data_IF_439789239521
#
_entry.id   IF_439789239521
#
_cell.length_a   1.000
_cell.length_b   1.000
_cell.length_c   1.000
_cell.angle_alpha   90.00
_cell.angle_beta   90.00
_cell.angle_gamma   90.00
#
_symmetry.space_group_name_H-M   'P 1'
#
loop_
_entity.id
_entity.type
_entity.pdbx_description
1 polymer ?
#
# COMPACT_ATOMS: atom_id res chain seq x y z
N UNK A 1 43.08 -37.90 -32.64
CA UNK A 1 43.92 -37.98 -34.25
C UNK A 1 42.79 -37.13 -34.90
N UNK A 2 43.32 -35.95 -35.26
CA UNK A 2 44.27 -35.40 -36.26
C UNK A 2 44.51 -34.26 -36.32
N UNK A 3 45.76 -33.44 -36.10
CA UNK A 3 45.80 -32.19 -36.73
C UNK A 3 45.50 -31.62 -37.86
N UNK A 4 45.14 -30.51 -38.28
CA UNK A 4 46.10 -29.70 -39.14
C UNK A 4 45.49 -28.23 -39.05
N UNK A 5 46.84 -27.10 -39.01
CA UNK A 5 48.04 -26.53 -39.06
C UNK A 5 47.21 -25.84 -40.67
N UNK A 6 47.09 -24.43 -40.69
CA UNK A 6 47.54 -23.46 -42.40
C UNK A 6 46.96 -22.26 -41.73
N UNK A 7 46.99 -20.87 -41.66
CA UNK A 7 48.60 -20.21 -42.11
C UNK A 7 48.05 -18.81 -41.83
N UNK A 8 49.08 -18.08 -41.49
CA UNK A 8 49.22 -16.51 -41.88
C UNK A 8 49.22 -16.06 -42.65
N UNK A 9 47.97 -14.69 -42.86
CA UNK A 9 48.52 -13.66 -43.68
C UNK A 9 47.84 -12.17 -43.32
N UNK A 10 49.02 -11.52 -42.95
CA UNK A 10 49.19 -9.72 -42.64
C UNK A 10 49.26 -9.03 -43.89
N UNK A 11 48.39 -8.35 -43.52
CA UNK A 11 48.21 -7.23 -44.33
C UNK A 11 47.79 -5.90 -43.58
N UNK A 12 48.24 -5.52 -43.00
CA UNK A 12 48.18 -3.84 -42.44
C UNK A 12 47.84 -2.61 -43.61
N UNK A 13 46.82 -1.73 -43.04
CA UNK A 13 46.53 -0.56 -43.20
C UNK A 13 46.42 0.46 -42.29
N UNK A 14 46.66 1.37 -41.99
CA UNK A 14 46.05 2.95 -41.93
C UNK A 14 46.03 2.99 -40.71
N UNK A 15 46.69 3.85 -39.69
CA UNK A 15 46.17 4.38 -38.65
C UNK A 15 45.76 6.02 -39.01
N UNK A 16 44.21 5.86 -39.10
CA UNK A 16 43.74 7.33 -38.97
C UNK A 16 43.40 8.00 -37.67
N UNK A 17 43.74 8.90 -37.12
CA UNK A 17 43.56 9.29 -36.05
C UNK A 17 42.41 10.54 -36.26
N UNK A 18 41.27 10.20 -36.31
CA UNK A 18 39.95 11.22 -36.25
C UNK A 18 39.69 11.76 -34.44
N UNK A 19 40.03 12.24 -34.41
CA UNK A 19 39.59 12.99 -32.61
C UNK A 19 38.23 13.45 -32.59
N UNK A 20 37.36 13.23 -31.63
CA UNK A 20 36.13 13.21 -31.47
C UNK A 20 36.20 14.07 -30.77
N UNK A 21 35.38 15.50 -31.00
CA UNK A 21 35.07 16.89 -30.22
C UNK A 21 34.20 16.16 -28.99
N UNK A 22 34.54 16.60 -27.75
CA UNK A 22 34.09 16.60 -26.49
C UNK A 22 33.00 17.64 -26.35
N UNK A 23 32.01 16.76 -26.45
CA UNK A 23 30.40 17.94 -26.26
C UNK A 23 30.05 17.66 -25.17
N UNK A 24 30.53 18.94 -23.74
CA UNK A 24 30.06 18.88 -22.55
C UNK A 24 28.40 19.21 -22.65
N UNK A 25 27.96 18.70 -22.11
CA UNK A 25 26.66 18.54 -21.72
C UNK A 25 26.03 19.76 -21.59
N UNK A 26 25.01 20.11 -22.77
CA UNK A 26 24.82 22.05 -22.45
C UNK A 26 23.26 21.64 -21.18
N UNK A 27 23.46 22.67 -20.17
CA UNK A 27 22.69 23.23 -19.32
C UNK A 27 21.22 22.39 -19.34
N UNK A 28 21.06 21.99 -18.22
CA UNK A 28 19.37 21.49 -17.79
C UNK A 28 18.70 22.86 -17.76
N UNK A 29 17.72 22.76 -19.57
CA UNK A 29 16.96 24.14 -19.62
C UNK A 29 15.62 23.35 -18.30
N UNK A 30 15.49 24.06 -17.28
CA UNK A 30 14.27 23.88 -16.86
C UNK A 30 12.73 23.92 -17.90
N UNK A 31 12.28 23.01 -18.02
CA UNK A 31 11.15 22.64 -18.84
C UNK A 31 10.15 23.07 -18.02
N UNK A 32 9.40 24.28 -18.22
CA UNK A 32 7.83 24.29 -17.76
C UNK A 32 7.25 23.11 -17.04
N UNK A 33 6.40 23.44 -16.06
CA UNK A 33 5.60 22.69 -15.15
C UNK A 33 5.35 21.90 -16.35
N UNK A 34 4.73 20.42 -16.02
CA UNK A 34 4.12 19.31 -17.02
C UNK A 34 2.50 20.24 -16.15
N UNK A 35 1.91 20.30 -17.16
CA UNK A 35 0.48 20.71 -16.77
C UNK A 35 -0.68 19.85 -16.09
N UNK A 36 0.10 18.41 -16.41
CA UNK A 36 -0.28 17.43 -15.08
C UNK A 36 0.42 17.04 -13.78
N UNK A 37 1.07 17.79 -13.79
CA UNK A 37 1.89 17.69 -12.30
C UNK A 37 0.68 17.66 -11.19
N UNK A 38 -0.23 16.81 -10.77
CA UNK A 38 -0.73 16.66 -9.35
C UNK A 38 0.01 16.94 -8.28
N UNK A 39 -0.55 17.86 -6.89
CA UNK A 39 -0.13 17.33 -5.80
C UNK A 39 0.39 15.88 -5.18
N UNK A 40 1.49 15.67 -4.25
CA UNK A 40 1.26 14.57 -3.70
C UNK A 40 0.34 14.10 -2.57
N UNK A 41 -0.76 13.09 -2.55
CA UNK A 41 -1.63 12.89 -1.67
C UNK A 41 -1.50 12.85 -0.39
N UNK A 42 0.08 12.07 -0.09
CA UNK A 42 0.53 11.73 0.99
C UNK A 42 0.64 13.21 1.90
N UNK A 43 2.06 14.00 1.40
CA UNK A 43 2.40 15.12 1.81
C UNK A 43 2.58 16.69 1.03
N UNK A 44 1.37 16.37 0.30
CA UNK A 44 0.94 17.72 -0.46
C UNK A 44 1.88 18.60 -1.14
N UNK A 45 3.47 17.99 -1.45
CA UNK A 45 4.21 18.65 -2.46
C UNK A 45 3.90 18.34 -3.60
N UNK A 46 4.19 19.42 -4.40
CA UNK A 46 4.28 19.86 -5.50
C UNK A 46 5.44 19.23 -6.39
N UNK A 47 6.70 19.00 -5.85
CA UNK A 47 7.53 17.65 -6.31
C UNK A 47 7.51 16.56 -6.36
N UNK A 48 6.56 16.26 -7.83
CA UNK A 48 6.14 14.96 -8.34
C UNK A 48 6.83 14.70 -9.60
N UNK A 49 7.10 13.52 -9.87
CA UNK A 49 8.02 13.00 -11.26
C UNK A 49 7.43 11.83 -11.64
N UNK A 50 6.18 12.02 -13.21
CA UNK A 50 5.83 11.00 -13.66
C UNK A 50 6.75 9.83 -14.01
N UNK A 51 6.99 8.62 -13.69
CA UNK A 51 8.45 7.77 -14.28
C UNK A 51 7.44 6.11 -15.12
N UNK A 52 6.10 6.08 -14.93
CA UNK A 52 6.42 5.14 -15.95
C UNK A 52 4.10 5.26 -15.94
N UNK A 53 4.13 5.01 -16.87
CA UNK A 53 2.56 5.04 -17.74
C UNK A 53 2.35 3.83 -18.41
N UNK A 54 0.71 3.93 -18.71
CA UNK A 54 0.20 2.65 -19.41
C UNK A 54 -0.96 3.35 -19.44
N UNK A 55 -1.59 3.22 -21.13
CA UNK A 55 -3.06 3.90 -21.62
C UNK A 55 -3.78 2.68 -21.15
N UNK A 56 -5.25 3.00 -20.97
CA UNK A 56 -6.26 2.21 -21.29
C UNK A 56 -6.06 0.85 -20.53
N UNK A 57 -5.73 0.57 -19.47
CA UNK A 57 -6.20 -0.54 -18.58
C UNK A 57 -7.69 -0.48 -17.90
N UNK A 58 -7.47 -1.90 -17.85
CA UNK A 58 -8.90 -2.40 -17.19
C UNK A 58 -8.79 -2.06 -15.64
N UNK A 59 -10.28 -1.33 -15.37
CA UNK A 59 -10.16 -0.43 -13.99
C UNK A 59 -10.66 -1.54 -12.91
N UNK A 60 -10.51 -2.44 -13.08
CA UNK A 60 -10.88 -3.69 -12.14
C UNK A 60 -9.66 -5.20 -12.22
N UNK A 61 -9.26 -5.29 -11.49
CA UNK A 61 -8.32 -6.72 -11.48
C UNK A 61 -9.40 -7.75 -10.82
N UNK A 62 -9.84 -7.45 -9.77
CA UNK A 62 -10.75 -8.63 -9.07
C UNK A 62 -12.11 -9.01 -9.19
N UNK A 63 -12.71 -8.34 -10.56
CA UNK A 63 -14.32 -8.75 -10.30
C UNK A 63 -13.89 -10.02 -11.92
N UNK A 64 -14.92 -11.03 -11.32
CA UNK A 64 -15.08 -11.85 -12.33
C UNK A 64 -15.93 -11.56 -13.49
N UNK A 65 -15.30 -11.74 -14.95
CA UNK A 65 -16.28 -11.39 -15.67
C UNK A 65 -16.88 -13.06 -16.42
N UNK A 66 -18.17 -12.95 -16.50
CA UNK A 66 -19.52 -14.06 -16.97
C UNK A 66 -18.66 -14.24 -18.42
N UNK A 67 -17.98 -13.18 -19.12
CA UNK A 67 -18.08 -13.55 -20.74
C UNK A 67 -16.99 -12.69 -21.15
N UNK A 68 -16.14 -13.16 -22.27
CA UNK A 68 -15.38 -12.38 -23.24
C UNK A 68 -15.59 -11.40 -23.67
N UNK A 69 -17.07 -10.85 -23.87
CA UNK A 69 -17.39 -10.09 -24.20
C UNK A 69 -17.09 -8.61 -23.03
N UNK A 70 -17.72 -9.38 -22.51
CA UNK A 70 -17.99 -8.03 -21.01
C UNK A 70 -16.34 -7.47 -20.62
N UNK A 71 -15.55 -8.11 -20.28
CA UNK A 71 -14.26 -8.34 -19.79
C UNK A 71 -13.50 -7.52 -20.96
N UNK A 72 -13.74 -7.36 -22.39
CA UNK A 72 -13.60 -6.78 -23.08
C UNK A 72 -13.49 -5.39 -23.31
N UNK A 73 -15.02 -5.28 -22.66
CA UNK A 73 -15.86 -3.84 -22.94
C UNK A 73 -15.54 -2.83 -21.52
N UNK A 74 -15.26 -3.97 -21.02
CA UNK A 74 -14.99 -2.99 -19.32
C UNK A 74 -14.71 -1.83 -19.16
N UNK A 75 -14.77 -0.92 -18.62
CA UNK A 75 -14.44 0.19 -18.42
C UNK A 75 -12.98 0.47 -17.88
N UNK A 76 -11.68 1.06 -18.95
CA UNK A 76 -10.67 1.42 -18.92
C UNK A 76 -9.91 2.76 -18.12
N UNK A 77 -9.09 2.82 -17.27
CA UNK A 77 -8.27 4.20 -17.08
C UNK A 77 -6.80 4.06 -17.69
N UNK A 78 -6.61 5.34 -17.55
CA UNK A 78 -4.82 5.77 -17.68
C UNK A 78 -3.99 5.64 -15.97
N UNK A 79 -2.87 4.89 -16.10
CA UNK A 79 -2.18 4.83 -15.08
C UNK A 79 -0.62 5.84 -15.26
N UNK A 80 -0.66 6.58 -14.30
CA UNK A 80 0.50 7.83 -14.20
C UNK A 80 1.32 7.78 -13.30
N UNK A 81 1.97 6.67 -12.92
CA UNK A 81 3.02 6.34 -11.50
C UNK A 81 3.81 7.67 -11.58
N UNK A 82 3.72 8.47 -10.63
CA UNK A 82 4.25 9.74 -9.57
C UNK A 82 4.63 9.60 -8.93
N UNK A 83 6.36 9.68 -8.75
CA UNK A 83 7.36 9.54 -7.51
C UNK A 83 6.68 10.68 -7.26
N UNK A 84 6.78 10.63 -5.77
CA UNK A 84 7.12 12.18 -5.16
C UNK A 84 8.86 12.62 -4.32
N UNK A 85 9.56 13.51 -4.77
CA UNK A 85 10.90 13.06 -4.59
C UNK A 85 11.28 13.94 -2.90
N UNK A 86 9.89 14.63 -2.28
CA UNK A 86 10.13 15.01 -1.05
C UNK A 86 9.60 14.03 0.22
N UNK A 87 8.55 12.76 -0.52
CA UNK A 87 7.85 12.03 0.70
C UNK A 87 8.64 10.72 0.10
N UNK A 88 8.77 10.29 -0.91
CA UNK A 88 8.93 8.57 -1.56
C UNK A 88 7.48 7.99 -1.63
N UNK A 89 6.56 8.44 -1.71
CA UNK A 89 4.94 8.13 -2.18
C UNK A 89 5.14 8.24 -3.65
N UNK A 90 4.56 7.15 -3.69
CA UNK A 90 3.98 6.68 -5.65
C UNK A 90 2.94 6.73 -5.10
N UNK A 91 2.28 7.45 -6.39
CA UNK A 91 0.71 7.65 -6.85
C UNK A 91 0.35 7.04 -8.11
N UNK A 92 -0.92 7.60 -8.33
CA UNK A 92 -1.28 7.26 -9.72
C UNK A 92 -1.73 8.44 -9.94
N UNK A 93 -1.24 9.31 -10.72
CA UNK A 93 -1.61 10.88 -10.86
C UNK A 93 -2.72 10.86 -11.93
N UNK A 94 -3.15 9.76 -12.70
CA UNK A 94 -4.59 9.48 -13.63
C UNK A 94 -5.51 9.05 -12.97
N UNK A 95 -5.43 8.77 -11.74
CA UNK A 95 -6.94 7.88 -10.76
C UNK A 95 -8.29 8.83 -10.80
N UNK A 96 -8.69 8.03 -11.66
CA UNK A 96 -10.35 8.34 -11.44
C UNK A 96 -11.15 7.48 -10.76
N UNK A 97 -11.61 8.06 -9.09
CA UNK A 97 -12.32 7.14 -8.81
C UNK A 97 -13.72 7.10 -9.16
N UNK A 98 -13.86 7.96 -10.02
CA UNK A 98 -15.92 7.67 -10.68
C UNK A 98 -15.72 6.18 -11.15
N UNK A 99 -14.62 5.79 -12.20
CA UNK A 99 -14.45 4.76 -12.64
C UNK A 99 -13.98 3.84 -12.13
N UNK A 100 -14.31 3.16 -10.59
CA UNK A 100 -13.83 2.46 -9.71
C UNK A 100 -14.93 1.87 -9.03
N UNK A 101 -15.92 1.15 -9.22
CA UNK A 101 -16.63 0.65 -7.98
C UNK A 101 -15.99 -0.66 -7.54
N UNK A 102 -16.47 -0.68 -6.21
CA UNK A 102 -16.38 -1.38 -4.95
C UNK A 102 -17.83 -2.07 -4.78
N UNK A 103 -18.54 -3.31 -5.31
CA UNK A 103 -19.49 -4.28 -4.93
C UNK A 103 -19.46 -5.20 -4.76
N UNK A 104 -20.48 -5.95 -3.91
CA UNK A 104 -20.57 -7.16 -3.70
C UNK A 104 -20.24 -8.08 -4.53
N UNK A 105 -19.89 -8.16 -5.99
CA UNK A 105 -19.16 -9.03 -6.92
C UNK A 105 -17.35 -8.53 -6.70
N UNK A 106 -16.90 -7.89 -5.90
CA UNK A 106 -15.72 -7.48 -5.68
C UNK A 106 -15.30 -9.20 -4.86
N UNK A 107 -13.92 -9.66 -5.29
CA UNK A 107 -13.33 -11.24 -5.03
C UNK A 107 -12.28 -10.88 -4.73
N UNK A 108 -11.71 -10.44 -3.45
CA UNK A 108 -10.50 -9.85 -2.86
C UNK A 108 -9.68 -10.99 -2.23
N UNK A 109 -10.32 -11.97 -1.98
CA UNK A 109 -9.53 -13.15 -0.59
C UNK A 109 -8.92 -13.83 -1.36
N UNK A 110 -7.93 -14.38 -0.49
CA UNK A 110 -6.19 -14.85 -0.56
C UNK A 110 -6.73 -15.97 0.30
N UNK A 111 -8.21 -16.25 0.91
CA UNK A 111 -7.94 -17.08 1.94
C UNK A 111 -7.87 -18.94 1.24
N UNK A 112 -7.69 -19.09 -0.24
CA UNK A 112 -8.08 -20.31 -0.91
C UNK A 112 -6.67 -20.86 -0.86
N UNK A 113 -5.07 -20.00 -0.21
CA UNK A 113 -4.07 -20.46 -0.66
C UNK A 113 -3.30 -20.74 1.20
N UNK A 114 -3.19 -22.01 1.15
CA UNK A 114 -3.02 -22.37 2.52
C UNK A 114 -1.53 -21.30 2.88
N UNK A 115 -0.23 -21.12 2.40
CA UNK A 115 0.67 -20.12 2.66
C UNK A 115 -0.17 -18.61 3.00
N UNK A 116 -0.71 -18.07 2.41
CA UNK A 116 -1.31 -17.15 3.01
C UNK A 116 -2.25 -17.11 4.37
N UNK A 117 -2.64 -18.24 4.69
CA UNK A 117 -3.70 -18.55 6.07
C UNK A 117 -2.38 -19.00 6.89
N UNK A 118 -1.87 -19.81 6.49
CA UNK A 118 -0.23 -19.92 8.07
C UNK A 118 -0.05 -18.22 7.93
N UNK A 119 0.06 -17.47 7.30
CA UNK A 119 0.76 -16.01 7.47
C UNK A 119 -0.55 -14.90 8.06
N UNK A 120 -1.33 -15.51 7.91
CA UNK A 120 -2.46 -14.94 9.01
C UNK A 120 -2.63 -15.30 10.01
N UNK A 121 -2.35 -16.92 10.80
CA UNK A 121 -1.91 -17.01 11.54
C UNK A 121 -1.48 -16.75 12.47
N UNK A 122 -0.05 -16.27 12.13
CA UNK A 122 1.43 -15.92 13.00
C UNK A 122 0.75 -14.28 13.17
N UNK A 123 0.45 -13.88 11.75
CA UNK A 123 -0.33 -12.43 12.27
C UNK A 123 -1.06 -11.89 13.55
N UNK A 124 -2.23 -12.99 13.31
CA UNK A 124 -2.99 -12.97 14.84
C UNK A 124 -2.47 -13.55 15.88
N UNK A 125 -1.28 -14.35 16.10
CA UNK A 125 -0.58 -14.73 17.33
C UNK A 125 -0.26 -13.43 17.38
N UNK A 126 0.53 -12.67 16.89
CA UNK A 126 1.18 -11.59 16.66
C UNK A 126 0.83 -10.66 17.54
N UNK A 127 -0.47 -10.17 16.74
CA UNK A 127 -1.52 -9.28 17.49
C UNK A 127 -2.05 -9.71 19.03
N UNK A 128 -2.30 -10.86 19.29
CA UNK A 128 -2.70 -11.34 20.32
C UNK A 128 -2.02 -10.88 21.54
N UNK A 129 -0.24 -11.58 21.14
CA UNK A 129 1.03 -11.23 21.69
C UNK A 129 0.93 -10.09 22.62
N UNK A 130 1.04 -9.22 20.99
CA UNK A 130 1.59 -7.78 21.75
C UNK A 130 0.37 -6.79 22.48
N UNK A 131 -0.81 -7.37 21.96
CA UNK A 131 -1.69 -6.25 22.66
C UNK A 131 -2.88 -6.76 24.06
N UNK A 132 -2.50 -8.55 23.89
CA UNK A 132 -3.44 -8.96 24.55
C UNK A 132 -5.01 -9.14 24.53
N UNK A 133 -5.38 -9.37 23.46
CA UNK A 133 -6.27 -9.21 23.00
C UNK A 133 -7.91 -9.22 23.83
N UNK A 134 -7.89 -10.21 24.67
CA UNK A 134 -8.89 -10.90 25.97
C UNK A 134 -9.97 -9.98 26.76
N UNK A 135 -11.10 -9.63 25.45
CA UNK A 135 -11.91 -9.10 26.24
C UNK A 135 -11.72 -7.02 25.70
N UNK A 136 -10.81 -7.17 24.76
CA UNK A 136 -11.24 -5.56 24.03
C UNK A 136 -11.21 -5.59 22.74
N UNK A 137 -12.07 -4.29 22.09
CA UNK A 137 -12.25 -4.25 21.10
C UNK A 137 -11.22 -3.75 19.97
N UNK A 138 -12.00 -4.19 18.73
CA UNK A 138 -11.14 -4.25 17.80
C UNK A 138 -11.83 -3.70 16.83
N UNK A 139 -11.59 -2.37 15.52
CA UNK A 139 -12.04 -1.97 14.25
C UNK A 139 -11.04 -2.77 13.77
N UNK A 140 -11.72 -3.12 12.57
CA UNK A 140 -11.49 -3.05 10.82
C UNK A 140 -11.83 -2.66 10.12
N UNK A 141 -11.06 -1.60 9.24
CA UNK A 141 -11.36 -0.41 8.25
C UNK A 141 -10.56 -1.59 6.92
N UNK A 142 -11.83 -1.53 6.27
CA UNK A 142 -11.95 -2.50 5.33
C UNK A 142 -11.40 -4.06 5.32
N UNK A 143 -12.49 -4.48 6.01
CA UNK A 143 -12.29 -6.06 6.71
C UNK A 143 -12.36 -6.79 5.48
N UNK A 144 -12.94 -6.54 4.48
CA UNK A 144 -13.20 -7.74 3.01
C UNK A 144 -14.59 -8.49 3.43
N UNK A 145 -14.36 -9.71 3.30
CA UNK A 145 -15.53 -10.61 4.06
C UNK A 145 -15.21 -11.03 5.56
N UNK A 146 -14.18 -10.01 6.07
CA UNK A 146 -14.33 -10.00 7.57
C UNK A 146 -13.40 -11.28 7.85
N UNK A 147 -13.06 -12.16 7.34
CA UNK A 147 -11.91 -13.12 7.61
C UNK A 147 -11.05 -13.04 8.49
N UNK A 148 -10.38 -12.44 8.68
CA UNK A 148 -9.14 -12.10 9.04
C UNK A 148 -9.91 -11.43 10.85
N UNK A 149 -11.15 -10.22 10.93
CA UNK A 149 -11.29 -10.38 11.53
C UNK A 149 -12.24 -11.24 12.58
N UNK A 150 -12.31 -12.17 12.20
CA UNK A 150 -13.09 -14.05 12.83
C UNK A 150 -12.26 -14.09 12.81
N UNK A 151 -11.14 -14.23 12.31
CA UNK A 151 -10.17 -15.43 13.31
C UNK A 151 -9.11 -14.42 13.90
N UNK A 152 -9.14 -13.38 14.00
CA UNK A 152 -8.44 -12.12 15.37
C UNK A 152 -9.38 -12.60 16.40
N UNK A 153 -11.15 -12.53 16.28
CA UNK A 153 -11.80 -12.36 17.14
C UNK A 153 -11.61 -14.32 18.20
N UNK A 154 -12.15 -15.05 17.13
CA UNK A 154 -11.80 -16.27 17.52
C UNK A 154 -10.53 -16.97 17.96
N UNK A 155 -9.39 -16.55 18.04
CA UNK A 155 -8.11 -16.75 18.94
C UNK A 155 -8.18 -15.62 19.77
N UNK A 156 -8.17 -14.60 19.88
CA UNK A 156 -8.01 -13.54 20.99
C UNK A 156 -9.15 -13.24 21.80
N UNK A 157 -10.48 -13.71 21.34
CA UNK A 157 -11.29 -13.34 22.56
C UNK A 157 -11.20 -12.08 22.76
N UNK A 158 -11.18 -11.20 21.76
CA UNK A 158 -11.81 -9.69 21.39
C UNK A 158 -13.85 -9.56 20.72
N UNK A 159 -13.39 -8.12 20.89
CA UNK A 159 -14.92 -7.66 20.19
C UNK A 159 -14.64 -7.28 19.05
N UNK A 160 -14.90 -7.50 17.87
CA UNK A 160 -14.73 -6.81 16.49
C UNK A 160 -15.85 -6.50 15.84
N UNK A 161 -15.49 -5.23 14.96
CA UNK A 161 -15.88 -4.42 14.03
C UNK A 161 -15.62 -4.30 12.91
N UNK A 162 -16.13 -4.85 12.17
CA UNK A 162 -15.34 -4.66 10.73
C UNK A 162 -15.97 -3.67 9.67
N UNK A 163 -15.74 -2.74 9.05
CA UNK A 163 -16.57 -2.31 8.01
C UNK A 163 -15.91 -2.09 6.71
N UNK A 164 -16.69 -2.52 5.80
CA UNK A 164 -16.27 -2.61 4.48
C UNK A 164 -17.32 -2.45 3.34
N UNK A 165 -17.61 -2.27 2.29
CA UNK A 165 -18.66 -1.88 1.54
C UNK A 165 -19.41 -3.40 0.59
N UNK A 166 -18.11 -4.24 0.75
CA UNK A 166 -17.98 -5.52 -0.08
C UNK A 166 -17.95 -6.39 1.00
N UNK A 167 -18.72 -6.35 2.23
CA UNK A 167 -18.81 -7.20 3.55
C UNK A 167 -20.22 -7.95 2.81
N UNK A 168 -20.04 -9.44 3.09
CA UNK A 168 -21.44 -10.57 2.81
C UNK A 168 -21.70 -11.43 3.80
N UNK A 169 -22.41 -11.09 4.73
CA UNK A 169 -22.93 -11.82 6.12
C UNK A 169 -23.25 -13.17 5.91
N UNK A 170 -23.46 -14.05 4.21
CA UNK A 170 -23.77 -15.33 3.89
C UNK A 170 -22.37 -15.86 3.99
N UNK A 171 -21.02 -15.45 3.57
CA UNK A 171 -19.85 -15.70 3.92
C UNK A 171 -19.41 -16.31 5.66
N UNK A 172 -19.68 -15.38 6.30
CA UNK A 172 -19.30 -15.26 7.52
C UNK A 172 -19.64 -16.72 8.72
N UNK A 173 -19.01 -17.11 8.80
CA UNK A 173 -19.41 -18.24 9.88
C UNK A 173 -18.02 -18.46 10.94
N UNK A 174 -18.82 -18.26 12.47
CA UNK A 174 -17.69 -17.96 13.55
C UNK A 174 -18.05 -18.55 14.49
N UNK A 175 -17.11 -19.37 15.15
CA UNK A 175 -17.73 -19.19 17.02
C UNK A 175 -17.93 -17.92 17.84
N UNK A 176 -17.38 -16.71 17.30
CA UNK A 176 -17.47 -15.38 18.28
C UNK A 176 -18.41 -14.43 17.65
N UNK A 177 -19.43 -15.32 16.97
CA UNK A 177 -20.42 -14.66 16.14
C UNK A 177 -21.19 -13.49 17.12
N UNK A 178 -21.22 -14.03 18.29
CA UNK A 178 -21.78 -12.54 19.07
C UNK A 178 -21.29 -11.60 19.78
N UNK A 179 -19.74 -11.62 19.43
CA UNK A 179 -18.42 -10.44 19.21
C UNK A 179 -18.60 -9.81 18.33
N UNK A 180 -18.85 -10.12 17.54
CA UNK A 180 -18.70 -9.57 15.74
C UNK A 180 -19.91 -8.79 15.73
N UNK A 181 -19.98 -7.61 14.77
CA UNK A 181 -20.20 -6.49 14.16
C UNK A 181 -19.91 -6.52 12.90
N UNK A 182 -20.31 -6.39 11.40
CA UNK A 182 -20.10 -6.06 10.53
C UNK A 182 -21.19 -5.13 9.82
N UNK A 183 -20.49 -3.67 9.36
CA UNK A 183 -21.18 -2.67 8.74
C UNK A 183 -21.02 -3.09 7.44
N UNK A 184 -21.60 -2.97 6.28
CA UNK A 184 -21.53 -3.23 5.39
C UNK A 184 -21.35 -1.24 4.48
N UNK A 185 -20.64 -0.79 4.86
CA UNK A 185 -20.58 0.77 4.27
C UNK A 185 -18.64 1.15 3.85
N UNK A 186 -18.63 2.76 3.54
CA UNK A 186 -17.35 2.62 2.88
C UNK A 186 -16.90 3.74 4.83
N UNK A 187 -15.79 3.06 5.41
CA UNK A 187 -15.39 3.88 6.70
C UNK A 187 -15.43 5.56 6.27
N UNK A 188 -16.12 6.35 7.29
CA UNK A 188 -16.16 7.93 7.15
C UNK A 188 -16.19 8.96 8.38
N UNK A 189 -16.39 9.87 8.53
CA UNK A 189 -16.80 10.23 9.92
C UNK A 189 -17.76 9.90 10.95
N UNK A 190 -18.69 9.31 9.71
CA UNK A 190 -20.01 8.92 10.69
C UNK A 190 -19.72 7.99 11.43
N UNK A 191 -19.18 7.35 11.83
CA UNK A 191 -17.92 6.07 12.35
C UNK A 191 -17.40 6.45 13.60
N UNK A 192 -16.93 7.96 13.60
CA UNK A 192 -15.99 8.42 14.78
C UNK A 192 -16.40 8.01 16.26
N UNK A 193 -17.61 7.96 16.23
CA UNK A 193 -18.46 7.25 17.79
C UNK A 193 -18.12 6.20 17.79
N UNK A 194 -17.37 4.95 16.98
CA UNK A 194 -16.65 3.80 17.42
C UNK A 194 -15.19 3.76 18.04
N UNK A 195 -15.35 3.14 19.05
CA UNK A 195 -14.17 3.12 19.99
C UNK A 195 -13.62 1.60 19.59
N UNK A 196 -12.39 1.80 20.01
CA UNK A 196 -11.69 0.60 19.67
C UNK A 196 -10.28 1.06 20.17
N UNK A 197 -9.42 -0.42 21.23
CA UNK A 197 -8.66 -0.38 21.59
C UNK A 197 -7.12 -0.73 20.46
N UNK A 198 -7.52 -1.19 19.65
CA UNK A 198 -6.79 -1.77 18.23
C UNK A 198 -7.49 -1.60 16.76
N UNK A 199 -7.10 -0.71 16.39
CA UNK A 199 -7.57 -0.20 14.69
C UNK A 199 -6.63 -1.41 13.84
N UNK A 200 -7.36 -1.61 12.68
CA UNK A 200 -6.40 -2.18 11.63
C UNK A 200 -7.25 -1.53 10.74
N UNK A 201 -6.40 -1.83 9.29
CA UNK A 201 -6.53 -1.78 7.93
C UNK A 201 -5.33 -2.83 7.49
N UNK A 202 -6.09 -3.60 6.72
CA UNK A 202 -5.26 -4.17 5.60
C UNK A 202 -5.51 -4.23 4.27
N UNK A 203 -4.96 -4.00 3.32
CA UNK A 203 -5.24 -4.29 2.08
C UNK A 203 -5.90 -3.42 1.54
N UNK A 204 -6.13 -1.94 2.30
CA UNK A 204 -7.08 -0.80 1.94
C UNK A 204 -6.49 0.32 1.79
N UNK A 205 -5.39 1.02 2.63
CA UNK A 205 -4.82 2.29 1.91
C UNK A 205 -4.56 2.31 0.69
N UNK A 206 -3.48 1.50 -0.11
CA UNK A 206 -3.72 1.24 -1.48
C UNK A 206 -4.60 1.49 -2.08
N UNK A 207 -5.39 1.57 -2.00
CA UNK A 207 -6.94 1.88 -2.77
C UNK A 207 -7.51 3.63 -2.56
N UNK A 208 -6.72 4.11 -1.44
CA UNK A 208 -7.02 5.20 -0.87
C UNK A 208 -6.35 6.43 -1.10
N UNK A 209 -7.04 7.11 -2.78
CA UNK A 209 -6.35 8.41 -3.25
C UNK A 209 -5.79 9.32 -1.87
N UNK A 210 -6.95 9.98 -0.94
CA UNK A 210 -6.52 11.12 -0.56
C UNK A 210 -5.37 10.68 1.06
N UNK A 211 -4.87 9.96 0.50
CA UNK A 211 -4.43 8.99 2.31
C UNK A 211 -3.86 9.82 3.34
N UNK A 212 -3.14 11.31 3.26
CA UNK A 212 -3.35 12.16 4.50
C UNK A 212 -4.46 12.56 4.77
N UNK A 213 -5.85 12.93 4.14
CA UNK A 213 -6.87 13.12 4.60
C UNK A 213 -7.83 11.87 5.06
N UNK A 214 -7.32 10.88 4.44
CA UNK A 214 -7.95 9.53 5.30
C UNK A 214 -7.49 9.26 7.00
N UNK A 215 -5.74 9.48 6.43
CA UNK A 215 -5.41 8.79 8.04
C UNK A 215 -5.27 10.34 9.16
N UNK A 216 -5.55 11.65 8.27
CA UNK A 216 -6.37 12.69 9.28
C UNK A 216 -8.12 12.32 10.08
N UNK A 217 -8.57 11.53 8.95
CA UNK A 217 -9.89 11.05 9.77
C UNK A 217 -9.69 10.10 10.92
N UNK A 218 -8.82 9.21 10.56
CA UNK A 218 -8.53 8.18 11.58
C UNK A 218 -8.04 8.28 12.49
N UNK A 219 -7.04 9.25 12.90
CA UNK A 219 -6.58 9.67 14.14
C UNK A 219 -7.89 10.60 14.67
N UNK A 220 -7.85 11.25 14.15
CA UNK A 220 -9.61 12.36 14.68
C UNK A 220 -10.66 11.10 15.86
N UNK A 221 -11.10 10.04 14.67
CA UNK A 221 -11.85 9.21 15.28
C UNK A 221 -11.62 8.45 16.36
N UNK A 222 -9.86 8.42 16.57
CA UNK A 222 -9.29 8.05 17.87
C UNK A 222 -9.33 8.89 19.10
N UNK A 223 -9.52 10.33 18.59
CA UNK A 223 -9.55 11.19 19.77
C UNK A 223 -8.05 11.30 20.78
N UNK A 224 -8.27 11.82 22.36
CA UNK A 224 -7.63 11.44 23.33
C UNK A 224 -7.48 10.23 23.76
N UNK A 225 -7.51 9.05 23.05
CA UNK A 225 -7.01 7.76 23.66
C UNK A 225 -5.96 7.20 22.88
N UNK A 226 -4.89 7.68 23.93
CA UNK A 226 -3.68 7.44 23.92
C UNK A 226 -2.89 5.97 23.79
N UNK A 227 -4.12 5.50 24.32
CA UNK A 227 -3.34 3.27 24.61
C UNK A 227 -4.10 2.90 23.33
N UNK A 228 -5.24 3.28 22.32
CA UNK A 228 -5.31 2.74 20.80
C UNK A 228 -4.33 2.35 20.16
N UNK A 229 -3.89 1.32 19.63
CA UNK A 229 -2.88 0.75 19.08
C UNK A 229 -3.34 0.75 17.43
N UNK A 230 -2.54 1.16 16.78
CA UNK A 230 -3.04 1.16 14.92
C UNK A 230 -1.80 0.44 14.67
N UNK A 231 -2.45 -0.47 13.74
CA UNK A 231 -1.76 -1.51 13.16
C UNK A 231 -2.49 -1.79 11.60
N UNK A 232 -1.36 -1.28 10.50
CA UNK A 232 -1.86 -1.68 9.04
C UNK A 232 -0.80 -2.35 8.23
N UNK A 233 -1.05 -3.04 7.08
CA UNK A 233 -0.58 -3.61 6.22
C UNK A 233 -0.99 -3.94 4.97
N UNK A 234 -0.43 -3.64 4.18
CA UNK A 234 -0.17 -3.16 2.47
C UNK A 234 1.30 -4.03 2.08
N UNK A 235 0.91 -3.35 0.37
CA UNK A 235 1.90 -3.88 -0.32
C UNK A 235 3.25 -3.63 -0.31
N UNK A 236 4.64 -3.46 -0.30
CA UNK A 236 5.61 -2.91 -0.76
C UNK A 236 5.72 -2.19 -1.86
N UNK A 237 6.49 -1.15 -2.21
CA UNK A 237 6.57 -1.12 -3.42
C UNK A 237 7.79 -0.84 -3.63
N UNK A 238 8.71 -1.02 -2.83
CA UNK A 238 10.25 -1.31 -3.01
C UNK A 238 10.31 -2.24 -3.76
N UNK A 239 9.65 -3.62 -2.86
CA UNK A 239 9.67 -5.33 -3.67
C UNK A 239 8.98 -5.39 -5.07
N UNK A 240 8.12 -4.26 -5.19
CA UNK A 240 7.27 -4.24 -6.65
C UNK A 240 8.43 -4.25 -7.74
N UNK A 241 9.19 -2.78 -7.24
CA UNK A 241 9.88 -2.36 -8.27
C UNK A 241 11.38 -3.16 -8.53
N UNK A 242 11.95 -4.06 -7.18
CA UNK A 242 13.15 -4.87 -7.60
C UNK A 242 12.78 -5.66 -8.10
N UNK A 243 12.30 -6.46 -7.58
CA UNK A 243 11.68 -7.99 -8.61
C UNK A 243 10.65 -7.29 -9.76
N UNK A 244 10.17 -6.67 -9.99
CA UNK A 244 9.33 -6.36 -11.02
C UNK A 244 8.23 -6.99 -10.89
N UNK A 245 7.78 -6.72 -9.64
CA UNK A 245 6.26 -7.34 -9.45
C UNK A 245 5.26 -6.66 -9.75
N UNK A 246 5.07 -6.91 -11.68
CA UNK A 246 3.97 -6.29 -12.43
C UNK A 246 2.53 -6.04 -11.97
N UNK A 247 1.97 -7.66 -10.90
CA UNK A 247 0.69 -7.90 -10.96
C UNK A 247 0.62 -7.03 -9.68
N UNK A 248 1.35 -6.40 -8.97
CA UNK A 248 0.54 -5.54 -7.50
C UNK A 248 0.47 -4.14 -8.62
N UNK A 249 0.78 -4.01 -10.02
CA UNK A 249 0.91 -2.36 -10.34
C UNK A 249 -0.35 -3.17 -11.46
N UNK A 250 -1.73 -2.47 -10.39
CA UNK A 250 -2.79 -2.04 -11.51
C UNK A 250 -4.02 -0.88 -10.89
N UNK A 251 -5.34 -0.56 -12.02
CA UNK A 251 -5.85 0.73 -11.94
C UNK A 251 -6.10 0.72 -10.21
N UNK A 252 -6.50 -0.06 -9.26
CA UNK A 252 -7.32 -0.32 -7.74
C UNK A 252 -5.98 0.37 -6.87
N UNK A 253 -4.92 0.09 -7.07
CA UNK A 253 -3.84 0.59 -6.78
C UNK A 253 -3.58 1.80 -6.58
N UNK A 254 -4.09 2.48 -6.36
CA UNK A 254 -3.62 4.33 -6.96
C UNK A 254 -2.51 5.26 -5.82
N UNK A 255 -2.42 4.08 -4.52
CA UNK A 255 -1.57 4.78 -3.83
C UNK A 255 -0.16 3.62 -3.74
N UNK A 256 1.02 4.05 -3.43
CA UNK A 256 2.00 2.63 -3.33
C UNK A 256 3.01 3.31 -2.45
N UNK A 257 3.53 2.47 -1.04
CA UNK A 257 4.49 3.24 -0.17
C UNK A 257 5.57 2.28 0.13
N UNK A 258 6.68 3.09 -0.05
CA UNK A 258 7.79 2.59 0.82
C UNK A 258 7.73 2.37 2.22
N UNK A 259 8.75 1.77 3.20
CA UNK A 259 8.67 2.03 4.54
C UNK A 259 8.56 3.26 4.81
N UNK A 260 9.98 3.96 4.57
CA UNK A 260 9.85 5.33 4.79
C UNK A 260 8.69 6.71 4.66
N UNK A 261 7.92 6.55 3.36
CA UNK A 261 6.73 7.03 2.63
C UNK A 261 5.65 6.78 3.57
N UNK A 262 5.38 5.59 4.26
CA UNK A 262 4.13 5.00 5.32
C UNK A 262 4.07 5.44 6.35
N UNK A 263 5.29 5.81 7.01
CA UNK A 263 5.91 6.14 8.37
C UNK A 263 5.76 7.72 8.33
N UNK A 264 6.42 8.43 7.53
CA UNK A 264 5.79 9.84 7.70
C UNK A 264 4.59 10.39 7.05
N UNK A 265 3.77 9.30 6.93
CA UNK A 265 2.16 9.81 6.52
C UNK A 265 1.37 9.39 7.88
N UNK A 266 2.07 8.84 8.84
CA UNK A 266 1.30 8.60 10.22
C UNK A 266 2.08 9.47 11.38
N UNK A 267 3.30 9.98 11.00
CA UNK A 267 3.83 11.06 11.64
C UNK A 267 3.28 12.33 11.27
N UNK A 268 3.42 12.59 10.27
CA UNK A 268 2.55 13.91 9.70
C UNK A 268 0.96 13.55 10.02
N UNK A 269 0.42 12.60 10.03
CA UNK A 269 -1.00 12.85 10.79
C UNK A 269 -1.34 12.38 11.94
N UNK A 270 -0.17 12.60 13.08
CA UNK A 270 0.04 12.53 14.48
C UNK A 270 0.09 11.07 15.37
N UNK A 271 0.16 10.32 14.84
CA UNK A 271 0.86 9.50 14.63
C UNK A 271 2.14 8.69 15.61
N UNK A 272 2.77 8.36 16.34
CA UNK A 272 3.82 7.92 16.79
C UNK A 272 3.85 6.42 16.11
N UNK A 273 5.14 6.18 15.28
CA UNK A 273 5.18 4.51 14.62
C UNK A 273 6.78 4.22 15.77
N UNK A 274 6.22 3.02 16.25
CA UNK A 274 6.75 1.46 17.20
C UNK A 274 7.35 0.73 16.57
N UNK A 275 6.79 0.08 15.10
CA UNK A 275 7.41 -0.92 14.81
C UNK A 275 6.95 -0.47 12.90
N UNK A 276 8.01 -1.14 12.36
CA UNK A 276 7.48 -0.86 10.88
C UNK A 276 8.70 -2.02 10.69
N UNK A 277 7.53 -3.29 9.89
CA UNK A 277 8.64 -4.49 9.55
C UNK A 277 7.95 -5.10 7.96
N UNK A 278 8.33 -5.83 7.34
CA UNK A 278 8.23 -6.65 6.01
C UNK A 278 7.62 -7.88 6.34
N UNK A 279 6.78 -8.44 5.87
CA UNK A 279 5.72 -9.99 6.39
C UNK A 279 5.89 -10.18 4.44
N UNK A 280 5.46 -11.87 4.73
CA UNK A 280 5.18 -12.56 3.59
C UNK A 280 6.37 -12.34 3.06
N UNK A 281 7.26 -12.66 2.94
CA UNK A 281 8.62 -12.83 2.44
C UNK A 281 8.98 -11.62 1.55
N UNK A 282 8.76 -10.36 2.27
CA UNK A 282 9.08 -9.19 2.11
C UNK A 282 8.03 -8.76 1.38
N UNK A 283 7.07 -9.18 0.68
CA UNK A 283 5.67 -8.35 0.12
C UNK A 283 4.82 -7.17 0.67
N UNK A 284 4.41 -7.14 1.92
CA UNK A 284 3.69 -6.93 3.22
C UNK A 284 4.68 -5.66 3.55
N UNK A 285 4.19 -4.41 3.75
CA UNK A 285 5.01 -3.35 4.88
C UNK A 285 3.77 -3.63 6.30
N UNK A 286 4.22 -3.64 7.22
CA UNK A 286 3.65 -4.03 8.41
C UNK A 286 4.20 -2.36 9.46
N UNK A 287 3.19 -1.90 9.51
CA UNK A 287 3.40 -0.77 10.66
C UNK A 287 2.68 -0.33 11.36
N UNK A 288 2.79 -0.38 12.98
CA UNK A 288 2.29 -0.25 14.44
C UNK A 288 2.74 1.36 15.15
N UNK A 289 1.84 1.73 15.26
CA UNK A 289 1.76 3.19 15.99
C UNK A 289 0.74 3.44 16.67
N UNK A 290 1.10 3.99 17.36
CA UNK A 290 -0.04 5.20 18.59
C UNK A 290 -0.24 6.80 18.41
N UNK A 291 -1.43 7.09 18.69
CA UNK A 291 -1.68 8.17 18.45
C UNK A 291 -1.02 9.33 19.30
N UNK A 292 0.01 10.33 18.81
CA UNK A 292 0.74 11.10 19.36
C UNK A 292 -0.15 11.98 20.85
N UNK A 293 0.71 12.20 21.58
CA UNK A 293 0.21 12.64 22.84
C UNK A 293 0.03 14.54 22.75
N UNK A 294 -1.15 15.27 22.84
CA UNK A 294 -1.28 16.16 22.84
C UNK A 294 -0.17 17.15 23.91
N UNK A 295 0.72 17.68 24.13
CA UNK A 295 1.32 18.59 24.64
C UNK A 295 1.87 17.41 25.67
N UNK A 296 2.41 16.25 25.17
CA UNK A 296 3.41 15.73 25.55
C UNK A 296 5.31 16.00 25.62
N UNK A 297 5.65 16.68 26.85
CA UNK A 297 7.19 17.34 27.02
C UNK A 297 7.97 16.53 26.61
N UNK A 298 7.78 15.18 26.56
CA UNK A 298 8.76 14.40 25.72
C UNK A 298 8.72 14.47 24.09
N UNK A 299 9.89 14.14 23.75
CA UNK A 299 10.07 14.58 22.08
C UNK A 299 9.40 13.05 21.30
N UNK A 300 8.64 13.60 20.33
CA UNK A 300 8.69 12.12 19.36
C UNK A 300 9.51 10.97 19.64
N UNK A 301 9.24 9.64 19.05
CA UNK A 301 9.76 8.75 18.79
C UNK A 301 10.93 9.09 18.21
N UNK A 302 12.51 9.08 18.23
CA UNK A 302 13.09 9.01 16.88
C UNK A 302 12.44 8.05 15.43
N UNK A 303 13.05 8.58 13.94
CA UNK A 303 12.19 7.93 12.79
C UNK A 303 13.36 6.66 13.34
N UNK A 304 12.95 5.09 12.72
CA UNK A 304 13.35 4.16 12.49
C UNK A 304 14.64 4.47 11.79
N UNK A 305 15.20 3.55 11.80
CA UNK A 305 16.55 3.17 10.60
C UNK A 305 15.92 2.87 9.34
N UNK A 306 14.74 2.31 9.42
CA UNK A 306 13.58 1.82 7.94
C UNK A 306 13.32 2.99 6.92
N UNK A 307 13.14 3.90 7.91
CA UNK A 307 12.50 5.25 7.67
C UNK A 307 13.54 6.16 6.86
N UNK A 308 14.65 5.41 6.53
CA UNK A 308 15.86 6.24 5.73
C UNK A 308 15.80 5.51 4.53
N UNK A 309 14.62 6.17 3.23
CA UNK A 309 14.49 5.47 1.84
C UNK A 309 14.71 6.08 0.94
N UNK A 310 14.93 7.47 1.35
CA UNK A 310 14.65 8.90 0.38
C UNK A 310 16.50 9.01 -0.53
N UNK A 311 17.30 8.40 0.31
CA UNK A 311 18.82 8.45 -0.55
C UNK A 311 19.05 7.31 -1.06
N UNK A 312 18.57 6.43 -1.50
CA UNK A 312 18.49 5.16 -1.55
C UNK A 312 17.74 4.96 -3.58
#
# INVERSE_FOLDING_TARGET
KMRSSHSKQNTGLGVGSSSCPSQRPTSFQMTAPDPTQTACHNCGSSSTRVFYRVDQIPVHSCLLMPTREEAIQYPKGDMRLAFCESCGFIQNSAFDASLHEYSTRYEETQAFSPRFNEFVDELVERYDTMFGLAGKSVLEIGCGKGEFLVRLCEVGGCKGIGIDPGYRPERTQSSAENRLEFIQDFYSEKYQHLQADLVICRHTLEHIQPTHEFMTMVRRSIGDRQQTAICFELPDIERVLEDRGFWDIYYEHCSYFSQGSLARLFRSTGFDVVALDKAYDGQYLLIDGHPQSPGNPDPPPPPLPQENDLDR
#
